data_IF_082385875739
#
_entry.id   IF_082385875739
#
_cell.length_a   1.000
_cell.length_b   1.000
_cell.length_c   1.000
_cell.angle_alpha   90.00
_cell.angle_beta   90.00
_cell.angle_gamma   90.00
#
_symmetry.space_group_name_H-M   'P 1'
#
loop_
_entity.id
_entity.type
_entity.pdbx_description
1 polymer ?
#
# COMPACT_ATOMS: atom_id res chain seq x y z
N UNK A 1 16.96 -2.29 -18.50
CA UNK A 1 15.39 -1.84 -19.88
C UNK A 1 16.02 -1.33 -20.41
N UNK A 2 15.10 -0.68 -21.82
CA UNK A 2 14.95 0.34 -22.44
C UNK A 2 14.62 1.13 -22.41
N UNK A 3 14.81 2.44 -22.61
CA UNK A 3 13.59 3.18 -22.54
C UNK A 3 12.00 2.93 -23.16
N UNK A 4 12.19 2.61 -24.14
CA UNK A 4 10.67 2.25 -25.18
C UNK A 4 9.68 1.32 -24.06
N UNK A 5 10.68 0.41 -23.56
CA UNK A 5 9.87 -0.99 -22.24
C UNK A 5 9.10 -0.07 -21.65
N UNK A 6 10.08 0.84 -20.62
CA UNK A 6 9.25 1.68 -19.64
C UNK A 6 8.27 2.58 -20.02
N UNK A 7 8.23 3.00 -21.14
CA UNK A 7 7.09 4.17 -21.71
C UNK A 7 5.86 2.79 -22.07
N UNK A 8 5.90 1.89 -22.70
CA UNK A 8 5.12 0.66 -22.85
C UNK A 8 3.99 0.31 -21.23
N UNK A 9 5.41 0.02 -20.57
CA UNK A 9 4.64 -0.19 -19.21
C UNK A 9 3.98 0.63 -18.19
N UNK A 10 4.37 1.90 -18.54
CA UNK A 10 3.37 2.83 -17.90
C UNK A 10 2.31 2.87 -18.51
N UNK A 11 2.54 3.21 -19.54
CA UNK A 11 0.67 2.76 -20.92
C UNK A 11 0.00 1.86 -20.17
N UNK A 12 0.82 0.19 -20.02
CA UNK A 12 -0.25 -0.76 -19.57
C UNK A 12 -0.66 -0.39 -18.61
N UNK A 13 -0.14 -0.02 -17.47
CA UNK A 13 -0.54 0.66 -15.97
C UNK A 13 -1.98 1.55 -15.79
N UNK A 14 -1.53 2.51 -16.94
CA UNK A 14 -3.20 3.27 -16.86
C UNK A 14 -4.06 2.79 -17.27
N UNK A 15 -3.98 2.38 -18.83
CA UNK A 15 -5.05 1.31 -19.23
C UNK A 15 -5.38 0.50 -17.79
N UNK A 16 -5.07 -0.27 -17.64
CA UNK A 16 -5.30 -1.44 -16.30
C UNK A 16 -5.84 -0.99 -14.93
N UNK A 17 -5.23 0.54 -14.66
CA UNK A 17 -5.59 1.33 -13.58
C UNK A 17 -7.43 1.67 -13.68
N UNK A 18 -7.42 2.35 -15.21
CA UNK A 18 -8.69 2.74 -15.52
C UNK A 18 -10.32 1.59 -15.40
N UNK A 19 -9.22 0.86 -16.17
CA UNK A 19 -9.97 -0.42 -16.56
C UNK A 19 -10.82 -1.52 -15.31
N UNK A 20 -10.13 -0.86 -14.27
CA UNK A 20 -10.21 -1.54 -12.65
C UNK A 20 -11.13 -0.98 -11.86
N UNK A 21 -11.03 0.60 -12.13
CA UNK A 21 -11.41 1.57 -11.21
C UNK A 21 -10.22 1.41 -10.19
N UNK A 22 -9.07 1.25 -10.27
CA UNK A 22 -7.92 1.03 -9.36
C UNK A 22 -7.47 2.51 -8.89
N UNK A 23 -6.84 2.71 -8.03
CA UNK A 23 -6.14 3.73 -7.21
C UNK A 23 -4.71 3.26 -6.92
N UNK A 24 -3.77 3.88 -7.16
CA UNK A 24 -2.09 3.41 -6.88
C UNK A 24 -2.07 4.20 -5.84
N UNK A 25 -1.32 3.90 -4.67
CA UNK A 25 -0.92 4.72 -3.33
C UNK A 25 0.32 4.19 -3.08
N UNK A 26 1.32 5.49 -3.36
CA UNK A 26 3.06 4.78 -3.00
C UNK A 26 3.14 5.53 -1.45
N UNK A 27 4.05 5.32 -0.99
CA UNK A 27 5.02 5.59 0.18
C UNK A 27 6.24 6.41 -0.05
N UNK A 28 6.40 7.46 0.28
CA UNK A 28 7.33 8.47 0.53
C UNK A 28 8.65 7.69 -0.03
N UNK A 29 8.92 6.66 0.63
CA UNK A 29 9.91 5.75 0.75
C UNK A 29 10.15 4.79 -1.10
N UNK A 30 9.27 4.79 -1.69
CA UNK A 30 9.26 4.41 -3.15
C UNK A 30 10.02 5.07 -4.35
N UNK A 31 10.26 4.33 -4.95
CA UNK A 31 11.45 4.22 -6.46
C UNK A 31 10.72 5.79 -6.81
N UNK A 32 11.51 6.88 -7.34
CA UNK A 32 10.89 8.10 -7.64
C UNK A 32 9.97 7.74 -8.88
N UNK A 33 10.40 6.60 -9.90
CA UNK A 33 9.13 5.99 -10.87
C UNK A 33 8.13 5.79 -10.86
N UNK A 34 7.42 5.03 -9.82
CA UNK A 34 6.72 4.68 -9.06
C UNK A 34 5.67 5.39 -8.47
N UNK A 35 6.55 6.65 -7.52
CA UNK A 35 5.76 7.72 -7.50
C UNK A 35 5.25 8.63 -8.63
N UNK A 36 5.99 8.49 -9.51
CA UNK A 36 6.03 9.40 -10.90
C UNK A 36 4.40 8.72 -11.32
N UNK A 37 4.07 7.75 -11.25
CA UNK A 37 2.45 6.71 -11.59
C UNK A 37 1.45 6.42 -10.52
N UNK A 38 2.27 6.95 -9.73
CA UNK A 38 1.01 6.64 -8.34
C UNK A 38 -0.04 7.98 -8.30
N UNK A 39 -1.58 7.97 -7.50
CA UNK A 39 -2.38 8.67 -7.58
C UNK A 39 -2.36 9.91 -6.10
N UNK A 40 -1.33 8.61 -5.33
CA UNK A 40 -1.65 9.66 -4.09
C UNK A 40 0.13 8.68 -3.60
N UNK A 41 0.75 9.98 -3.36
CA UNK A 41 2.13 9.59 -2.36
C UNK A 41 2.21 10.48 -1.46
N UNK A 42 2.26 9.61 -0.17
CA UNK A 42 2.51 10.10 1.51
C UNK A 42 3.02 9.39 2.10
N UNK A 43 2.56 9.48 3.67
CA UNK A 43 3.46 8.97 4.41
C UNK A 43 2.03 7.83 5.11
N UNK A 44 2.39 7.14 6.47
CA UNK A 44 2.08 5.73 6.67
C UNK A 44 0.40 6.38 6.73
N UNK A 45 -0.09 7.44 7.81
CA UNK A 45 -1.57 8.17 7.90
C UNK A 45 -1.87 8.81 6.60
N UNK A 46 -1.94 9.26 5.92
CA UNK A 46 -2.05 9.81 4.94
C UNK A 46 -2.78 8.74 3.97
N UNK A 47 -1.80 7.82 3.78
CA UNK A 47 -2.25 6.78 2.71
C UNK A 47 -3.43 6.00 3.10
N UNK A 48 -3.30 5.63 4.38
CA UNK A 48 -4.36 4.90 5.18
C UNK A 48 -6.01 5.66 5.26
N UNK A 49 -5.67 7.60 5.50
CA UNK A 49 -7.02 7.96 5.19
C UNK A 49 -7.30 8.30 3.84
N UNK A 50 -6.58 7.96 2.87
CA UNK A 50 -6.61 7.89 1.38
C UNK A 50 -7.46 6.79 0.96
N UNK A 51 -6.68 5.77 1.54
CA UNK A 51 -7.59 4.31 1.15
C UNK A 51 -9.04 4.36 1.98
N UNK A 52 -9.39 4.54 3.01
CA UNK A 52 -10.60 4.61 3.18
C UNK A 52 -11.66 5.40 2.50
N UNK A 53 -11.49 6.56 2.38
CA UNK A 53 -12.33 7.94 1.57
C UNK A 53 -11.92 7.93 0.04
N UNK A 54 -11.52 7.05 -0.60
CA UNK A 54 -11.13 6.81 -2.17
C UNK A 54 -12.51 5.81 -2.80
N UNK A 55 -13.05 6.50 -3.67
CA UNK A 55 -14.37 5.66 -4.53
C UNK A 55 -13.31 4.50 -5.34
N UNK A 56 -12.40 4.09 -5.45
CA UNK A 56 -11.95 3.21 -6.03
C UNK A 56 -12.18 1.63 -5.75
N UNK A 57 -12.53 0.35 -6.85
CA UNK A 57 -13.12 -0.53 -6.55
C UNK A 57 -11.49 -1.20 -6.24
N UNK A 58 -10.52 -1.24 -6.40
CA UNK A 58 -9.16 -1.71 -6.13
C UNK A 58 -8.00 -0.76 -5.71
N UNK A 59 -7.37 -1.33 -4.69
CA UNK A 59 -6.62 -0.32 -4.03
C UNK A 59 -4.95 -1.07 -4.75
N UNK A 60 -3.93 -0.77 -5.20
CA UNK A 60 -2.86 -0.91 -5.20
C UNK A 60 -2.03 -0.11 -4.81
N UNK A 61 -1.38 -1.00 -3.41
CA UNK A 61 -0.59 -0.12 -2.40
C UNK A 61 0.56 -0.55 -2.58
N UNK A 62 1.66 0.81 -2.87
CA UNK A 62 3.07 0.60 -2.83
C UNK A 62 3.79 1.42 -2.03
N UNK A 63 3.83 0.40 -0.80
CA UNK A 63 4.56 -0.05 0.41
C UNK A 63 4.69 -1.44 1.19
N UNK A 64 4.77 -1.36 2.35
CA UNK A 64 4.88 -2.60 2.77
C UNK A 64 3.54 -3.24 3.70
N UNK A 65 3.47 -4.37 4.11
CA UNK A 65 2.51 -5.49 4.49
C UNK A 65 1.56 -4.92 5.19
N UNK A 66 2.03 -4.55 6.50
CA UNK A 66 0.99 -3.45 7.28
C UNK A 66 0.42 -2.32 7.32
N UNK A 67 0.98 -1.58 6.27
CA UNK A 67 0.37 -0.67 5.58
C UNK A 67 -0.90 -0.88 4.81
N UNK A 68 -0.62 -1.94 3.73
CA UNK A 68 -1.82 -2.75 3.13
C UNK A 68 -2.71 -3.27 3.73
N UNK A 69 -2.18 -3.99 4.87
CA UNK A 69 -3.21 -4.83 5.71
C UNK A 69 -4.33 -3.70 6.39
N UNK A 70 -3.92 -2.08 6.80
CA UNK A 70 -4.17 -1.33 7.36
C UNK A 70 -5.20 -0.82 6.51
N UNK A 71 -4.93 -0.70 5.35
CA UNK A 71 -6.30 -0.12 4.25
C UNK A 71 -6.97 -1.35 3.95
N UNK A 72 -6.56 -2.49 3.81
CA UNK A 72 -7.93 -3.43 3.92
C UNK A 72 -9.04 -3.17 5.29
N UNK A 73 -8.56 -3.20 6.28
CA UNK A 73 -8.82 -3.21 7.23
C UNK A 73 -9.86 -1.68 7.25
N UNK A 74 -9.62 -1.03 6.52
CA UNK A 74 -10.57 0.34 6.77
C UNK A 74 -11.32 0.24 5.36
N UNK A 75 -10.93 -0.53 4.80
CA UNK A 75 -11.46 -0.23 3.42
C UNK A 75 -11.90 -2.08 3.01
N UNK A 76 -13.00 -2.58 3.93
CA UNK A 76 -13.27 -4.01 4.00
C UNK A 76 -14.20 -4.49 2.14
N UNK A 77 -14.47 -3.70 1.81
CA UNK A 77 -15.41 -4.01 0.41
C UNK A 77 -14.12 -3.74 -0.62
N UNK A 78 -13.43 -3.55 -0.29
CA UNK A 78 -12.03 -2.91 -1.78
C UNK A 78 -11.62 -4.28 -1.91
N UNK A 79 -10.85 -3.95 -2.83
CA UNK A 79 -9.49 -5.27 -2.99
C UNK A 79 -8.45 -4.54 -3.40
N UNK A 80 -7.98 -4.90 -2.10
CA UNK A 80 -6.17 -4.43 -2.03
C UNK A 80 -5.43 -5.43 -2.43
N UNK A 81 -4.35 -4.94 -3.28
CA UNK A 81 -2.90 -6.08 -4.25
C UNK A 81 -2.22 -4.90 -3.37
N UNK A 82 -1.11 -5.85 -2.61
CA UNK A 82 0.62 -5.46 -2.63
C UNK A 82 0.86 -6.11 -3.54
N UNK A 83 2.02 -5.34 -4.83
CA UNK A 83 2.92 -5.59 -5.87
C UNK A 83 3.88 -6.62 -5.88
N UNK A 84 4.25 -6.72 -4.21
CA UNK A 84 5.48 -7.34 -3.53
C UNK A 84 5.07 -7.81 -2.45
N UNK A 85 5.44 -9.41 -2.02
CA UNK A 85 4.81 -9.75 -0.96
C UNK A 85 5.55 -10.03 0.15
N UNK A 86 7.04 -10.17 -0.01
CA UNK A 86 7.96 -9.66 0.94
C UNK A 86 8.57 -8.29 1.22
N UNK A 87 7.84 -7.47 0.86
CA UNK A 87 8.14 -6.22 1.23
C UNK A 87 7.20 -6.07 2.48
N UNK A 88 8.40 -5.99 3.41
CA UNK A 88 7.82 -6.15 5.04
C UNK A 88 8.66 -5.09 6.11
N UNK A 89 7.74 -4.43 6.95
CA UNK A 89 8.39 -3.94 7.99
C UNK A 89 9.16 -4.99 9.12
N UNK A 90 10.55 -4.83 9.00
CA UNK A 90 11.40 -5.99 10.26
C UNK A 90 10.76 -5.43 11.52
N UNK A 91 10.35 -4.21 11.59
CA UNK A 91 10.60 -3.66 13.12
C UNK A 91 8.84 -3.80 13.67
N UNK A 92 7.98 -3.84 13.04
CA UNK A 92 6.51 -4.15 12.77
C UNK A 92 6.37 -5.42 13.43
N UNK A 93 7.31 -6.70 12.50
CA UNK A 93 7.28 -8.01 12.79
C UNK A 93 7.84 -8.20 14.37
N UNK A 94 8.99 -7.09 14.98
CA UNK A 94 9.09 -7.55 16.54
C UNK A 94 7.83 -7.53 17.26
N UNK A 95 7.16 -7.55 17.06
CA UNK A 95 6.38 -7.31 18.92
C UNK A 95 4.91 -8.43 18.70
N UNK A 96 4.93 -9.16 19.37
CA UNK A 96 3.99 -10.57 19.24
C UNK A 96 2.61 -10.30 20.22
N UNK A 97 1.55 -10.83 19.65
CA UNK A 97 0.67 -11.02 20.69
C UNK A 97 0.71 -11.06 22.11
N UNK A 98 1.53 -11.91 22.18
CA UNK A 98 1.77 -12.73 23.33
C UNK A 98 2.43 -11.62 24.50
N UNK A 99 3.70 -11.19 23.82
CA UNK A 99 4.39 -9.77 24.38
C UNK A 99 3.29 -8.88 25.08
N UNK A 100 2.64 -8.21 24.09
CA UNK A 100 1.78 -7.35 24.48
C UNK A 100 0.51 -8.06 25.35
N UNK A 101 -0.09 -9.20 25.73
CA UNK A 101 -0.99 -9.46 26.74
C UNK A 101 0.26 -9.20 28.46
N UNK A 102 1.33 -10.00 28.17
CA UNK A 102 2.07 -9.61 28.93
C UNK A 102 2.12 -8.72 29.72
N UNK A 103 2.28 -7.24 28.63
CA UNK A 103 2.65 -6.54 29.25
C UNK A 103 1.42 -5.23 29.79
N UNK A 104 0.30 -5.71 29.20
CA UNK A 104 -0.88 -4.89 29.47
C UNK A 104 -1.32 -5.94 31.00
N UNK A 105 -1.27 -6.70 30.83
CA UNK A 105 -1.39 -7.38 32.61
C UNK A 105 -0.42 -6.86 33.79
N UNK A 106 0.81 -6.49 33.44
CA UNK A 106 1.73 -5.52 34.49
C UNK A 106 1.35 -4.59 34.61
N UNK A 107 1.11 -3.82 33.22
CA UNK A 107 0.64 -2.83 33.43
C UNK A 107 -0.85 -2.35 33.00
N UNK A 108 -2.16 -2.69 34.37
CA UNK A 108 -3.32 -2.63 33.66
C UNK A 108 -4.04 -1.04 33.50
#
# INVERSE_FOLDING_TARGET
MSQQNKAELIKKIHELKESRNAVILAHNYQRGEIQDIADFVGDSLGLSQQAAKHNANVIVFCGVDFMAESAAILSPDKTVLMPELSSKCPMAAMITPEELVKIKKKYP
#
